data_IF_945337119249
#
_entry.id   IF_945337119249
#
_cell.length_a   1.000
_cell.length_b   1.000
_cell.length_c   1.000
_cell.angle_alpha   90.00
_cell.angle_beta   90.00
_cell.angle_gamma   90.00
#
_symmetry.space_group_name_H-M   'P 1'
#
loop_
_entity.id
_entity.type
_entity.pdbx_description
1 polymer ?
#
# COMPACT_ATOMS: atom_id res chain seq x y z
N UNK A 1 16.51 -12.56 56.42
CA UNK A 1 15.35 -13.27 56.04
C UNK A 1 14.66 -12.39 54.62
N UNK A 2 15.21 -11.39 54.01
CA UNK A 2 14.90 -10.19 53.29
C UNK A 2 15.05 -10.83 51.72
N UNK A 3 16.37 -11.01 51.54
CA UNK A 3 17.39 -10.96 50.34
C UNK A 3 16.71 -12.10 49.55
N UNK A 4 16.34 -13.53 50.10
CA UNK A 4 16.29 -14.58 49.25
C UNK A 4 14.92 -14.39 48.58
N UNK A 5 13.97 -13.63 49.60
CA UNK A 5 12.15 -13.51 48.39
C UNK A 5 12.72 -12.78 46.98
N UNK A 6 13.82 -11.59 47.31
CA UNK A 6 13.71 -10.46 46.20
C UNK A 6 14.76 -11.10 45.06
N UNK A 7 15.88 -12.11 45.17
CA UNK A 7 16.26 -12.91 44.41
C UNK A 7 15.91 -13.40 44.01
N UNK A 8 14.32 -14.59 44.38
CA UNK A 8 13.65 -15.32 43.91
C UNK A 8 13.01 -14.41 42.94
N UNK A 9 12.03 -13.21 43.16
CA UNK A 9 11.57 -12.50 42.88
C UNK A 9 12.35 -11.95 40.83
N UNK A 10 13.53 -11.34 41.33
CA UNK A 10 14.39 -10.81 40.18
C UNK A 10 14.79 -12.26 39.06
N UNK A 11 14.98 -13.85 39.78
CA UNK A 11 15.26 -14.93 38.86
C UNK A 11 13.78 -15.16 37.78
N UNK A 12 13.12 -14.95 38.77
CA UNK A 12 11.62 -15.21 38.02
C UNK A 12 11.17 -14.28 37.18
N UNK A 13 11.04 -12.80 37.27
CA UNK A 13 11.64 -12.12 36.33
C UNK A 13 12.78 -11.89 35.10
N UNK A 14 13.79 -12.29 35.17
CA UNK A 14 14.78 -12.89 34.43
C UNK A 14 14.54 -13.91 33.44
N UNK A 15 13.65 -15.05 34.00
CA UNK A 15 13.14 -16.25 33.48
C UNK A 15 11.94 -16.09 32.38
N UNK A 16 11.15 -14.77 33.04
CA UNK A 16 9.55 -14.41 32.46
C UNK A 16 10.18 -13.77 31.07
N UNK A 17 11.37 -12.95 30.95
CA UNK A 17 11.94 -11.90 30.21
C UNK A 17 12.73 -13.03 28.82
N UNK A 18 13.73 -14.00 29.34
CA UNK A 18 14.28 -14.93 28.57
C UNK A 18 13.25 -15.67 27.92
N UNK A 19 11.89 -16.42 28.37
CA UNK A 19 10.71 -16.81 27.66
C UNK A 19 10.40 -16.17 26.87
N UNK A 20 10.02 -15.00 27.08
CA UNK A 20 9.71 -13.93 25.88
C UNK A 20 10.60 -13.60 24.57
N UNK A 21 11.73 -13.66 25.41
CA UNK A 21 12.90 -13.45 23.67
C UNK A 21 13.02 -14.56 23.47
N UNK A 22 12.73 -16.13 24.10
CA UNK A 22 13.31 -17.07 23.30
C UNK A 22 11.88 -17.14 22.01
N UNK A 23 10.33 -16.85 22.75
CA UNK A 23 9.40 -17.10 22.11
C UNK A 23 9.34 -15.85 20.99
N UNK A 24 9.93 -14.60 21.09
CA UNK A 24 10.18 -13.93 19.60
C UNK A 24 11.09 -14.40 19.00
N UNK A 25 12.18 -15.06 19.25
CA UNK A 25 13.21 -15.54 18.29
C UNK A 25 12.39 -16.54 17.83
N UNK A 26 11.96 -17.64 18.24
CA UNK A 26 10.86 -18.48 17.45
C UNK A 26 9.82 -17.88 16.52
N UNK A 27 9.33 -17.06 16.94
CA UNK A 27 7.81 -16.76 15.62
C UNK A 27 8.89 -15.84 15.03
N UNK A 28 10.41 -14.96 14.95
CA UNK A 28 10.52 -14.41 14.08
C UNK A 28 11.64 -15.34 12.64
N UNK A 29 11.90 -16.42 13.38
CA UNK A 29 12.15 -17.44 12.77
C UNK A 29 11.21 -18.51 11.91
N UNK A 30 10.13 -18.59 12.21
CA UNK A 30 9.15 -19.12 11.63
C UNK A 30 8.17 -18.42 11.02
N UNK A 31 8.26 -16.90 11.05
CA UNK A 31 7.86 -15.68 9.62
C UNK A 31 8.32 -16.12 8.85
N UNK A 32 9.79 -16.20 9.09
CA UNK A 32 11.11 -16.55 7.39
C UNK A 32 10.37 -17.53 7.01
N UNK A 33 10.28 -19.05 7.98
CA UNK A 33 9.54 -20.16 7.30
C UNK A 33 8.87 -20.12 6.50
N UNK A 34 7.56 -19.29 6.85
CA UNK A 34 6.57 -19.30 6.49
C UNK A 34 6.32 -18.45 5.58
N UNK A 35 7.28 -17.16 5.26
CA UNK A 35 7.49 -16.56 4.16
C UNK A 35 8.30 -16.70 2.95
N UNK A 36 9.32 -17.85 3.32
CA UNK A 36 9.60 -19.02 2.15
C UNK A 36 8.94 -19.18 0.68
N UNK A 37 7.55 -19.96 1.24
CA UNK A 37 7.12 -20.33 0.27
C UNK A 37 6.02 -18.84 -0.67
N UNK A 38 6.12 -17.83 -0.19
CA UNK A 38 5.60 -16.64 -0.93
C UNK A 38 6.84 -16.05 -1.80
N UNK A 39 7.83 -16.76 -1.62
CA UNK A 39 8.91 -16.32 -2.75
C UNK A 39 9.44 -16.84 -3.73
N UNK A 40 8.58 -18.30 -3.99
CA UNK A 40 8.92 -19.43 -4.43
C UNK A 40 8.15 -20.09 -5.28
N UNK A 41 7.34 -19.05 -5.97
CA UNK A 41 6.83 -19.65 -7.99
C UNK A 41 8.47 -19.10 -8.35
N UNK A 42 8.93 -19.76 -9.17
CA UNK A 42 10.15 -19.49 -9.73
C UNK A 42 9.97 -18.16 -10.40
N UNK A 43 10.89 -17.35 -10.17
CA UNK A 43 11.93 -16.03 -11.03
C UNK A 43 10.75 -15.07 -11.40
N UNK A 44 9.31 -14.75 -11.02
CA UNK A 44 8.49 -13.50 -10.82
C UNK A 44 9.21 -12.59 -10.73
N UNK A 45 9.26 -11.34 -11.08
CA UNK A 45 9.94 -10.02 -10.33
C UNK A 45 8.40 -9.53 -9.54
N UNK A 46 8.89 -8.91 -8.07
CA UNK A 46 7.48 -8.39 -7.44
C UNK A 46 6.23 -7.60 -8.15
N UNK A 47 5.57 -8.60 -8.21
CA UNK A 47 4.04 -7.85 -9.06
C UNK A 47 4.07 -6.14 -8.42
N UNK A 48 3.86 -5.90 -9.78
CA UNK A 48 3.67 -4.37 -9.51
C UNK A 48 2.18 -3.89 -9.33
N UNK A 49 2.84 -2.94 -7.88
CA UNK A 49 1.77 -2.14 -7.18
C UNK A 49 1.20 -0.74 -7.93
N UNK A 50 -0.30 -1.04 -8.50
CA UNK A 50 -0.91 -0.09 -9.04
C UNK A 50 -1.78 0.44 -8.56
N UNK A 51 -1.99 2.04 -7.97
CA UNK A 51 -3.42 2.09 -7.32
C UNK A 51 -4.15 2.84 -8.40
N UNK A 52 -5.39 2.43 -8.10
CA UNK A 52 -6.65 3.22 -9.14
C UNK A 52 -7.45 3.95 -8.17
N UNK A 53 -7.60 5.35 -8.47
CA UNK A 53 -7.89 6.66 -7.91
C UNK A 53 -9.23 7.02 -8.34
N UNK A 54 -10.42 6.55 -7.94
CA UNK A 54 -11.36 7.34 -8.38
C UNK A 54 -12.28 8.42 -8.25
N UNK A 55 -13.80 9.15 -8.80
CA UNK A 55 -14.10 9.87 -8.13
C UNK A 55 -14.50 9.90 -7.19
N UNK A 56 -14.86 9.12 -7.00
CA UNK A 56 -16.06 8.45 -5.62
C UNK A 56 -16.43 7.00 -5.35
N UNK A 57 -16.55 6.42 -4.55
CA UNK A 57 -16.74 4.87 -4.54
C UNK A 57 -18.21 3.98 -4.96
N UNK A 58 -18.99 4.85 -4.78
CA UNK A 58 -20.34 4.64 -4.54
C UNK A 58 -20.95 4.66 -5.94
N UNK A 59 -20.59 4.60 -6.72
CA UNK A 59 -20.93 4.90 -8.28
C UNK A 59 -21.10 3.47 -9.07
N UNK A 60 -21.75 3.30 -9.72
CA UNK A 60 -22.14 2.07 -10.65
C UNK A 60 -21.05 2.60 -11.99
N UNK A 61 -20.68 3.39 -12.45
CA UNK A 61 -19.73 3.47 -13.22
C UNK A 61 -18.34 3.32 -12.96
N UNK A 62 -17.96 3.97 -11.40
CA UNK A 62 -16.50 3.30 -10.76
C UNK A 62 -16.47 2.12 -10.36
N UNK A 63 -17.42 1.34 -10.43
CA UNK A 63 -17.50 0.52 -9.58
C UNK A 63 -17.16 -0.96 -11.05
N UNK A 64 -17.81 -0.44 -12.71
CA UNK A 64 -17.64 -1.37 -13.29
C UNK A 64 -15.82 -0.85 -13.99
N UNK A 65 -15.62 0.32 -14.22
CA UNK A 65 -13.74 0.89 -13.93
C UNK A 65 -13.14 -0.43 -12.82
N UNK A 66 -13.50 -0.28 -12.17
CA UNK A 66 -12.58 -1.24 -10.88
C UNK A 66 -12.91 -2.69 -11.67
N UNK A 67 -14.12 -3.37 -11.27
CA UNK A 67 -14.39 -4.76 -12.29
C UNK A 67 -13.16 -4.98 -13.21
N UNK A 68 -13.21 -3.89 -14.54
CA UNK A 68 -12.31 -4.34 -15.45
C UNK A 68 -10.50 -4.09 -14.70
N UNK A 69 -10.20 -3.27 -14.20
CA UNK A 69 -9.03 -2.88 -13.53
C UNK A 69 -8.80 -4.06 -13.15
N UNK A 70 -9.62 -5.36 -11.60
CA UNK A 70 -9.05 -6.51 -11.25
C UNK A 70 -9.38 -7.49 -12.34
N UNK A 71 -9.93 -7.68 -12.95
CA UNK A 71 -9.89 -8.66 -14.21
C UNK A 71 -8.80 -8.09 -14.90
N UNK A 72 -8.35 -7.13 -15.07
CA UNK A 72 -6.56 -7.14 -15.59
C UNK A 72 -6.01 -7.33 -14.79
N UNK A 73 -6.01 -7.26 -13.63
CA UNK A 73 -5.10 -7.26 -12.42
C UNK A 73 -4.49 -8.83 -12.69
N UNK A 74 -5.59 -9.95 -12.52
CA UNK A 74 -5.32 -11.08 -12.39
C UNK A 74 -5.12 -11.76 -13.92
N UNK A 75 -5.07 -10.58 -14.91
CA UNK A 75 -4.71 -11.39 -16.12
C UNK A 75 -3.28 -11.20 -15.91
N UNK A 76 -2.66 -9.68 -15.81
CA UNK A 76 -1.61 -9.29 -15.77
C UNK A 76 -0.49 -9.91 -14.57
N UNK A 77 -0.95 -10.08 -13.74
CA UNK A 77 -0.35 -10.33 -12.38
C UNK A 77 0.27 -8.83 -11.53
N UNK A 78 -0.30 -8.05 -11.62
CA UNK A 78 -0.29 -6.95 -10.58
C UNK A 78 -1.42 -6.74 -9.31
N UNK A 79 -0.71 -6.13 -8.79
CA UNK A 79 -1.30 -5.89 -7.10
C UNK A 79 -2.16 -4.37 -7.62
N UNK A 80 -3.86 -4.44 -7.38
CA UNK A 80 -4.64 -3.70 -7.52
C UNK A 80 -5.14 -2.81 -6.21
N UNK A 81 -4.64 -1.63 -5.87
CA UNK A 81 -5.00 -0.90 -4.53
C UNK A 81 -6.89 -0.16 -5.30
N UNK A 82 -7.64 -0.06 -5.10
CA UNK A 82 -8.79 0.95 -5.47
C UNK A 82 -9.29 1.56 -4.37
N UNK A 83 -9.11 2.87 -4.47
CA UNK A 83 -9.28 4.08 -3.82
C UNK A 83 -10.11 4.92 -4.47
N UNK A 84 -10.59 5.84 -3.32
CA UNK A 84 -11.57 6.92 -3.78
C UNK A 84 -11.91 7.75 -2.64
N UNK A 85 -13.17 8.83 -2.47
CA UNK A 85 -14.09 9.57 -1.43
C UNK A 85 -15.31 8.72 -1.99
N UNK A 86 -15.55 9.10 -0.45
CA UNK A 86 -17.03 8.19 -0.51
C UNK A 86 -18.37 8.62 -1.01
N UNK A 87 -17.71 10.43 -1.64
CA UNK A 87 -18.93 10.86 -2.58
C UNK A 87 -17.76 12.17 -3.03
N UNK A 88 -17.82 12.43 -4.22
CA UNK A 88 -17.19 13.43 -5.33
C UNK A 88 -16.78 14.56 -4.21
N UNK A 89 -15.24 14.66 -4.08
CA UNK A 89 -14.68 15.32 -3.25
C UNK A 89 -13.33 15.57 -3.44
N UNK A 90 -12.47 16.69 -4.20
CA UNK A 90 -11.69 17.13 -5.17
C UNK A 90 -10.07 17.24 -4.20
N UNK A 91 -11.22 17.57 -2.44
CA UNK A 91 -9.97 17.46 -2.05
C UNK A 91 -9.35 16.64 -1.03
N UNK A 92 -10.11 15.47 -1.00
CA UNK A 92 -9.91 14.66 -0.77
C UNK A 92 -8.90 13.54 -1.58
N UNK A 93 -9.66 13.53 -2.75
CA UNK A 93 -8.56 12.84 -3.96
C UNK A 93 -7.03 13.46 -3.91
N UNK A 94 -7.14 15.02 -3.53
CA UNK A 94 -5.48 15.31 -3.54
C UNK A 94 -4.78 14.69 -2.61
N UNK A 95 -5.51 14.44 -1.15
CA UNK A 95 -4.99 13.52 -0.43
C UNK A 95 -4.76 12.07 -0.11
N UNK A 96 -5.30 12.03 -1.50
CA UNK A 96 -5.13 10.19 -1.51
C UNK A 96 -4.53 10.20 -2.85
N UNK A 97 -4.24 10.91 -3.69
CA UNK A 97 -2.68 11.04 -4.59
C UNK A 97 -1.60 10.92 -3.74
N UNK A 98 -1.70 12.69 -2.88
CA UNK A 98 -0.09 12.83 -1.72
C UNK A 98 0.10 10.99 -1.03
N UNK A 99 -1.10 10.73 -0.69
CA UNK A 99 -0.65 9.11 0.35
C UNK A 99 0.00 8.32 -0.70
N UNK A 100 -0.71 8.01 -2.11
CA UNK A 100 -0.67 7.03 -3.14
C UNK A 100 1.38 7.29 -3.61
N UNK A 101 1.27 8.31 -3.55
CA UNK A 101 2.27 9.20 -3.76
C UNK A 101 3.92 8.45 -2.91
N UNK A 102 3.31 8.56 -1.61
CA UNK A 102 4.19 8.04 -0.75
C UNK A 102 4.64 7.07 -0.47
N UNK A 103 3.36 6.21 -0.63
CA UNK A 103 3.41 4.76 -1.20
C UNK A 103 4.56 4.21 -1.72
N UNK A 104 4.92 4.70 -3.12
CA UNK A 104 5.73 4.47 -4.05
C UNK A 104 5.12 3.11 -4.89
N UNK A 105 3.96 3.25 -5.46
CA UNK A 105 3.83 2.43 -6.22
C UNK A 105 4.16 2.79 -7.49
N UNK A 106 4.08 1.27 -8.35
CA UNK A 106 4.84 1.73 -10.05
C UNK A 106 3.82 2.51 -11.17
N UNK A 107 2.92 2.46 -10.90
CA UNK A 107 1.77 3.14 -11.26
C UNK A 107 0.57 3.98 -10.12
N UNK A 108 0.00 4.89 -10.39
CA UNK A 108 -1.08 5.44 -10.09
C UNK A 108 -2.23 5.74 -11.45
N UNK A 109 -3.29 5.48 -11.79
CA UNK A 109 -4.52 5.67 -12.48
C UNK A 109 -5.54 6.55 -11.83
N UNK A 110 -5.61 8.01 -12.04
CA UNK A 110 -6.48 8.74 -11.51
C UNK A 110 -7.63 9.43 -12.56
N UNK A 111 -8.39 10.14 -12.02
CA UNK A 111 -9.58 10.72 -12.66
C UNK A 111 -8.93 12.18 -12.53
N UNK A 112 -8.51 13.21 -13.58
CA UNK A 112 -8.44 14.56 -13.62
C UNK A 112 -9.79 15.16 -13.20
N UNK A 113 -9.59 16.60 -12.11
CA UNK A 113 -10.43 17.08 -11.34
C UNK A 113 -9.88 18.50 -11.79
N UNK A 114 -8.93 19.00 -13.03
CA UNK A 114 -8.53 20.59 -13.60
C UNK A 114 -8.05 21.26 -12.40
N UNK A 115 -7.30 20.70 -11.36
CA UNK A 115 -6.28 21.48 -9.90
C UNK A 115 -4.89 21.98 -10.29
N UNK A 116 -4.31 23.03 -10.20
CA UNK A 116 -2.94 23.08 -9.73
C UNK A 116 -2.38 22.32 -9.19
N UNK A 117 -2.67 22.54 -7.91
CA UNK A 117 -2.07 21.24 -7.24
C UNK A 117 -1.67 20.37 -7.44
N UNK A 118 -3.67 19.44 -8.17
CA UNK A 118 -3.32 18.17 -8.17
C UNK A 118 -1.93 17.77 -9.66
N UNK A 119 -2.23 18.52 -10.20
CA UNK A 119 -1.32 19.08 -11.73
C UNK A 119 0.64 18.69 -10.85
N UNK A 120 0.68 19.63 -9.88
CA UNK A 120 2.13 19.42 -9.33
C UNK A 120 2.42 18.21 -8.64
N UNK A 121 1.52 17.27 -7.61
CA UNK A 121 1.20 16.16 -7.87
C UNK A 121 1.77 15.03 -8.41
N UNK A 122 0.95 15.01 -10.15
CA UNK A 122 1.25 14.20 -10.63
C UNK A 122 2.11 14.53 -10.77
N UNK A 123 3.33 15.40 -11.16
CA UNK A 123 4.43 16.14 -11.90
C UNK A 123 5.68 15.41 -10.93
N UNK A 124 4.89 15.64 -9.63
CA UNK A 124 5.96 14.87 -8.37
C UNK A 124 5.69 13.37 -8.80
N UNK A 125 5.21 12.48 -8.60
CA UNK A 125 4.52 11.10 -9.03
C UNK A 125 5.88 10.64 -10.13
N UNK A 126 5.27 11.38 -11.15
CA UNK A 126 6.42 11.10 -12.43
C UNK A 126 7.85 11.57 -12.16
N UNK A 127 7.58 12.46 -11.30
CA UNK A 127 9.61 12.56 -11.35
C UNK A 127 9.94 11.29 -10.22
N UNK A 128 9.87 11.34 -9.38
CA UNK A 128 9.78 9.80 -8.55
C UNK A 128 9.40 8.41 -9.43
N UNK A 129 9.67 8.21 -10.73
CA UNK A 129 9.69 7.20 -11.19
C UNK A 129 7.78 6.12 -11.04
N UNK A 130 7.21 7.73 -10.82
CA UNK A 130 6.06 6.45 -10.55
C UNK A 130 4.82 6.91 -11.92
N UNK A 131 4.25 5.89 -12.86
CA UNK A 131 3.79 6.04 -13.78
C UNK A 131 2.47 6.71 -13.58
N UNK A 132 1.99 7.80 -13.79
CA UNK A 132 0.61 8.41 -13.89
C UNK A 132 -0.11 8.19 -15.18
N UNK A 133 -1.44 7.62 -14.83
CA UNK A 133 -2.23 7.66 -16.27
C UNK A 133 -3.96 7.99 -15.78
N UNK A 134 -4.54 9.24 -16.85
CA UNK A 134 -5.51 9.29 -16.41
C UNK A 134 -6.56 8.42 -17.03
N UNK A 135 -7.69 8.42 -16.38
CA UNK A 135 -9.03 7.30 -16.73
C UNK A 135 -10.19 8.80 -16.34
N UNK A 136 -10.83 8.14 -17.52
CA UNK A 136 -12.43 9.53 -17.66
C UNK A 136 -12.01 10.12 -17.83
N UNK A 137 -11.82 11.29 -16.95
CA UNK A 137 -11.57 12.66 -17.24
C UNK A 137 -9.98 12.87 -17.45
N UNK A 138 -8.88 13.80 -18.54
CA UNK A 138 -7.95 14.20 -18.70
C UNK A 138 -7.68 15.42 -17.71
N UNK A 139 -6.36 15.59 -17.34
CA UNK A 139 -5.77 16.32 -16.61
C UNK A 139 -4.69 17.38 -17.12
N UNK A 140 -4.81 17.82 -18.38
CA UNK A 140 -4.13 18.88 -19.24
C UNK A 140 -2.68 19.49 -18.22
N UNK A 141 -1.92 19.85 -19.08
CA UNK A 141 -0.78 20.36 -18.29
C UNK A 141 0.34 19.78 -17.42
N UNK A 142 -0.27 18.36 -16.80
CA UNK A 142 0.35 17.69 -15.91
C UNK A 142 1.64 16.49 -17.49
N UNK A 143 2.31 16.35 -15.81
CA UNK A 143 3.26 14.96 -17.01
C UNK A 143 3.44 13.56 -17.06
N UNK A 144 1.44 13.49 -16.66
CA UNK A 144 0.76 11.91 -16.82
C UNK A 144 1.40 11.61 -18.50
N UNK A 145 0.82 9.91 -18.29
CA UNK A 145 1.52 9.22 -19.72
C UNK A 145 0.21 9.64 -20.81
#
# INVERSE_FOLDING_TARGET
MSNRKWNLAILLLLLLFVFLLLQFLYSTLRIRDLAHPLNGADGEEPAAYVVLISQELDNPFWRSVEQGARDASLQYGYHLEYIGPVRINPAEQIRLLKKSIAAKPDAILLQGINDPEYRKLIDQAVSQGIAVIAVDTDEPGSRRL
#
